data_IF_970046634511
#
_entry.id   IF_970046634511
#
_cell.length_a   1.000
_cell.length_b   1.000
_cell.length_c   1.000
_cell.angle_alpha   90.00
_cell.angle_beta   90.00
_cell.angle_gamma   90.00
#
_symmetry.space_group_name_H-M   'P 1'
#
loop_
_entity.id
_entity.type
_entity.pdbx_description
1 polymer ?
#
# COMPACT_ATOMS: atom_id res chain seq x y z
N UNK A 1 -4.99 -0.42 -32.73
CA UNK A 1 -6.16 -1.48 -32.68
C UNK A 1 -6.87 -1.34 -32.03
N UNK A 2 -8.77 -0.76 -32.40
CA UNK A 2 -9.39 -0.66 -31.25
C UNK A 2 -10.67 -2.00 -31.31
N UNK A 3 -10.31 -2.49 -30.00
CA UNK A 3 -10.99 -3.75 -29.65
C UNK A 3 -12.03 -3.52 -30.21
N UNK A 4 -13.02 -5.34 -30.54
CA UNK A 4 -13.86 -5.74 -31.47
C UNK A 4 -15.39 -5.24 -30.51
N UNK A 5 -15.35 -5.37 -29.17
CA UNK A 5 -16.47 -5.18 -28.32
C UNK A 5 -16.47 -3.72 -27.78
N UNK A 6 -15.67 -2.57 -28.18
CA UNK A 6 -15.17 -1.20 -27.76
C UNK A 6 -16.99 -0.64 -27.90
N UNK A 7 -17.73 -0.74 -28.46
CA UNK A 7 -19.34 0.00 -28.45
C UNK A 7 -20.20 -0.55 -27.53
N UNK A 8 -19.81 -2.16 -26.57
CA UNK A 8 -20.28 -2.41 -25.95
C UNK A 8 -20.48 -2.02 -24.47
N UNK A 9 -21.61 -1.71 -23.68
CA UNK A 9 -21.10 -1.72 -22.49
C UNK A 9 -20.74 -2.84 -21.44
N UNK A 10 -21.06 -4.08 -21.85
CA UNK A 10 -19.98 -5.51 -21.37
C UNK A 10 -18.68 -5.68 -20.76
N UNK A 11 -18.22 -4.44 -21.75
CA UNK A 11 -16.49 -4.81 -21.86
C UNK A 11 -16.06 -3.80 -20.68
N UNK A 12 -16.70 -3.13 -20.11
CA UNK A 12 -16.21 -2.29 -19.22
C UNK A 12 -16.66 -2.75 -17.81
N UNK A 13 -17.59 -3.56 -17.43
CA UNK A 13 -17.96 -4.26 -16.37
C UNK A 13 -16.84 -5.49 -16.08
N UNK A 14 -16.42 -5.98 -17.31
CA UNK A 14 -15.52 -6.91 -17.69
C UNK A 14 -14.05 -6.19 -17.38
N UNK A 15 -13.47 -5.58 -17.49
CA UNK A 15 -12.41 -4.37 -17.75
C UNK A 15 -12.56 -4.25 -15.86
N UNK A 16 -13.44 -3.85 -15.32
CA UNK A 16 -13.37 -3.68 -13.55
C UNK A 16 -12.80 -4.96 -13.06
N UNK A 17 -13.51 -6.66 -13.51
CA UNK A 17 -13.67 -7.40 -12.63
C UNK A 17 -11.99 -7.65 -13.07
N UNK A 18 -11.15 -7.43 -14.02
CA UNK A 18 -9.99 -7.66 -14.13
C UNK A 18 -9.27 -7.00 -12.93
N UNK A 19 -9.62 -5.88 -12.62
CA UNK A 19 -8.82 -5.13 -11.52
C UNK A 19 -8.97 -5.91 -9.77
N UNK A 20 -8.27 -5.67 -8.78
CA UNK A 20 -7.55 -6.62 -7.52
C UNK A 20 -9.20 -5.59 -7.10
N UNK A 21 -9.70 -6.49 -6.33
CA UNK A 21 -11.12 -6.33 -5.65
C UNK A 21 -10.89 -4.76 -5.06
N UNK A 22 -9.91 -4.57 -4.33
CA UNK A 22 -10.10 -3.38 -3.27
C UNK A 22 -9.75 -1.83 -3.82
N UNK A 23 -8.69 -2.44 -5.14
CA UNK A 23 -8.60 -0.94 -6.02
C UNK A 23 -9.72 -0.93 -6.78
N UNK A 24 -10.58 -1.91 -7.21
CA UNK A 24 -11.99 -2.09 -8.12
C UNK A 24 -12.94 -1.03 -7.31
N UNK A 25 -12.73 -1.25 -6.26
CA UNK A 25 -13.80 -0.65 -5.24
C UNK A 25 -13.51 0.79 -5.08
N UNK A 26 -12.28 1.12 -5.24
CA UNK A 26 -11.56 2.95 -5.23
C UNK A 26 -11.94 3.12 -6.85
N UNK A 27 -11.81 2.32 -7.53
CA UNK A 27 -12.12 2.92 -8.85
C UNK A 27 -13.73 3.36 -8.80
N UNK A 28 -14.95 2.22 -8.80
CA UNK A 28 -15.67 2.52 -8.95
C UNK A 28 -15.83 3.76 -7.76
N UNK A 29 -15.88 3.91 -6.72
CA UNK A 29 -16.15 4.93 -5.70
C UNK A 29 -15.95 6.78 -6.50
N UNK A 30 -14.66 6.83 -7.20
CA UNK A 30 -14.26 7.35 -8.02
C UNK A 30 -14.92 7.95 -8.93
N UNK A 31 -15.28 7.10 -9.55
CA UNK A 31 -16.13 7.36 -10.64
C UNK A 31 -17.77 8.02 -10.89
N UNK A 32 -18.35 7.02 -9.20
CA UNK A 32 -19.81 7.25 -8.70
C UNK A 32 -19.64 8.70 -8.05
N UNK A 33 -18.50 9.29 -7.43
CA UNK A 33 -18.65 10.29 -6.88
C UNK A 33 -18.13 11.75 -7.63
N UNK A 34 -17.92 11.27 -8.87
CA UNK A 34 -18.38 12.44 -9.95
C UNK A 34 -19.40 12.78 -11.02
N UNK A 35 -19.90 11.56 -10.83
CA UNK A 35 -21.13 11.59 -11.61
C UNK A 35 -22.57 10.91 -10.39
N UNK A 36 -22.76 12.26 -9.87
CA UNK A 36 -23.73 12.21 -9.03
C UNK A 36 -24.30 11.00 -8.10
N UNK A 37 -23.47 10.01 -7.55
CA UNK A 37 -24.10 8.57 -7.17
C UNK A 37 -24.20 7.22 -8.62
N UNK A 38 -24.45 7.41 -9.54
CA UNK A 38 -24.65 6.54 -10.99
C UNK A 38 -23.46 6.56 -11.89
N UNK A 39 -22.84 5.11 -12.11
CA UNK A 39 -21.80 4.70 -12.98
C UNK A 39 -22.59 5.09 -14.48
N UNK A 40 -22.40 6.12 -15.01
CA UNK A 40 -22.71 6.14 -16.65
C UNK A 40 -22.12 5.35 -17.61
N UNK A 41 -21.16 4.23 -17.48
CA UNK A 41 -20.79 3.82 -18.20
C UNK A 41 -21.29 3.87 -19.69
N UNK A 42 -22.01 4.16 -20.50
CA UNK A 42 -22.65 4.21 -21.96
C UNK A 42 -21.49 5.95 -22.28
N UNK A 43 -21.38 6.93 -21.42
CA UNK A 43 -20.48 8.00 -21.71
C UNK A 43 -19.25 7.94 -21.48
N UNK A 44 -18.34 6.82 -20.90
CA UNK A 44 -17.02 6.74 -20.63
C UNK A 44 -16.88 5.99 -22.18
N UNK A 45 -15.54 6.36 -22.36
CA UNK A 45 -15.01 5.73 -23.66
C UNK A 45 -13.73 5.18 -23.09
N UNK A 46 -13.07 4.19 -23.41
CA UNK A 46 -12.11 2.97 -23.41
C UNK A 46 -11.18 4.30 -22.60
N UNK A 47 -10.31 5.40 -23.45
CA UNK A 47 -9.40 6.54 -23.27
C UNK A 47 -9.41 6.71 -21.82
N UNK A 48 -10.83 7.39 -21.63
CA UNK A 48 -11.49 7.79 -20.04
C UNK A 48 -11.37 6.91 -18.99
N UNK A 49 -12.25 5.76 -19.34
CA UNK A 49 -11.90 4.83 -18.03
C UNK A 49 -10.13 4.79 -17.70
N UNK A 50 -9.17 4.16 -18.88
CA UNK A 50 -7.99 3.97 -18.43
C UNK A 50 -7.02 5.12 -18.06
N UNK A 51 -7.58 6.38 -18.52
CA UNK A 51 -6.72 7.46 -18.14
C UNK A 51 -7.22 7.20 -16.71
N UNK A 52 -8.45 7.48 -16.02
CA UNK A 52 -9.12 7.72 -14.30
C UNK A 52 -8.73 6.29 -14.03
N UNK A 53 -8.18 5.39 -14.21
CA UNK A 53 -7.44 4.00 -13.76
C UNK A 53 -6.25 4.05 -13.39
N UNK A 54 -5.21 4.61 -14.37
CA UNK A 54 -4.05 5.03 -13.68
C UNK A 54 -3.24 6.42 -12.88
N UNK A 55 -4.46 7.71 -12.64
CA UNK A 55 -4.51 8.43 -12.11
C UNK A 55 -4.67 7.61 -10.61
N UNK A 56 -5.52 6.93 -10.47
CA UNK A 56 -6.47 6.47 -9.13
C UNK A 56 -4.99 5.21 -8.18
N UNK A 57 -4.42 4.40 -9.52
CA UNK A 57 -3.07 3.77 -9.69
C UNK A 57 -1.76 4.35 -8.56
N UNK A 58 -1.48 5.13 -9.16
CA UNK A 58 -0.20 6.23 -9.35
C UNK A 58 -0.42 7.31 -8.10
N UNK A 59 -1.96 7.45 -7.85
CA UNK A 59 -2.66 8.22 -6.19
C UNK A 59 -1.95 6.82 -4.95
N UNK A 60 -2.71 5.68 -5.20
CA UNK A 60 -2.24 4.67 -4.28
C UNK A 60 -1.24 4.48 -3.95
N UNK A 61 -0.41 4.43 -5.28
CA UNK A 61 1.08 3.94 -5.32
C UNK A 61 1.69 5.09 -4.67
N UNK A 62 2.01 6.20 -4.67
CA UNK A 62 2.51 7.40 -3.63
C UNK A 62 2.02 7.32 -2.23
N UNK A 63 0.30 7.07 -2.39
CA UNK A 63 -0.14 6.69 -0.54
C UNK A 63 0.67 5.62 0.20
N UNK A 64 1.00 4.15 -0.50
CA UNK A 64 1.83 3.58 0.13
C UNK A 64 3.24 3.53 0.26
N UNK A 65 3.69 4.40 -0.84
CA UNK A 65 5.40 4.62 -0.59
C UNK A 65 4.87 5.65 0.56
N UNK A 66 4.36 6.58 0.75
CA UNK A 66 4.88 7.56 1.90
C UNK A 66 4.44 6.66 3.06
N UNK A 67 3.18 5.93 3.22
CA UNK A 67 3.05 5.57 4.24
C UNK A 67 4.62 4.13 4.81
N UNK A 68 4.69 3.93 3.87
CA UNK A 68 6.07 3.27 4.69
C UNK A 68 7.09 3.82 4.51
N UNK A 69 7.47 5.03 4.26
CA UNK A 69 8.39 6.29 4.49
C UNK A 69 8.39 6.37 5.89
N UNK A 70 6.53 6.78 6.20
CA UNK A 70 6.27 6.90 7.89
C UNK A 70 6.86 5.94 8.92
N UNK A 71 6.58 4.79 8.40
CA UNK A 71 6.84 4.00 9.22
C UNK A 71 8.17 3.68 9.53
N UNK A 72 8.94 3.62 8.03
CA UNK A 72 10.17 3.59 8.68
C UNK A 72 11.16 4.66 9.47
N UNK A 73 10.36 6.11 8.81
CA UNK A 73 10.88 7.22 10.20
C UNK A 73 10.83 6.84 11.71
N UNK A 74 9.30 6.67 11.95
CA UNK A 74 8.90 6.04 13.18
C UNK A 74 9.58 4.84 13.68
N UNK A 75 9.82 3.83 12.94
CA UNK A 75 10.51 2.78 13.83
C UNK A 75 12.85 3.04 14.00
N UNK A 76 12.74 4.03 12.85
CA UNK A 76 14.20 4.40 13.35
C UNK A 76 14.09 5.67 14.37
N UNK A 77 13.41 6.36 14.32
CA UNK A 77 13.23 7.21 15.68
C UNK A 77 13.58 6.27 17.46
N UNK A 78 11.90 5.57 16.72
CA UNK A 78 11.99 4.36 18.20
C UNK A 78 13.56 3.70 18.39
N UNK A 79 14.01 3.29 17.56
CA UNK A 79 15.62 2.69 17.90
C UNK A 79 16.34 3.73 18.13
N UNK A 80 16.62 4.96 18.15
CA UNK A 80 17.48 6.03 18.12
C UNK A 80 17.00 6.50 19.59
N UNK A 81 15.45 7.02 20.01
CA UNK A 81 15.49 6.87 21.66
C UNK A 81 15.80 6.18 22.29
N UNK A 82 15.34 4.70 22.06
CA UNK A 82 15.63 3.42 23.06
C UNK A 82 17.64 3.52 23.03
N UNK A 83 17.79 3.89 22.14
CA UNK A 83 19.64 3.75 22.24
C UNK A 83 20.06 4.84 23.22
N UNK A 84 19.38 6.29 22.89
CA UNK A 84 19.73 7.72 23.93
C UNK A 84 19.43 7.02 25.08
N UNK A 85 18.27 6.68 25.73
CA UNK A 85 17.63 5.76 26.98
C UNK A 85 18.33 5.35 27.76
N UNK A 86 19.14 3.73 26.92
CA UNK A 86 19.99 3.06 27.35
C UNK A 86 21.61 3.72 27.59
N UNK A 87 22.11 4.61 26.88
CA UNK A 87 23.25 5.81 27.49
C UNK A 87 23.04 6.37 28.13
N UNK A 88 22.03 6.68 28.71
CA UNK A 88 22.03 7.25 29.65
C UNK A 88 21.33 6.63 31.39
N UNK A 89 21.27 5.15 31.40
CA UNK A 89 20.81 4.12 32.12
C UNK A 89 19.46 4.02 32.22
N UNK A 90 18.87 4.04 31.32
CA UNK A 90 17.48 4.16 31.47
C UNK A 90 16.75 2.61 30.88
N UNK A 91 16.60 1.72 31.68
CA UNK A 91 15.93 0.40 31.14
C UNK A 91 14.75 0.35 30.10
N UNK A 92 14.66 0.82 28.75
CA UNK A 92 13.66 0.73 27.70
C UNK A 92 13.34 -0.72 27.93
N UNK A 93 12.11 -1.02 28.45
CA UNK A 93 11.26 -2.08 28.33
C UNK A 93 11.86 -3.01 26.91
N UNK A 94 11.92 -4.39 26.97
CA UNK A 94 12.50 -5.32 25.98
C UNK A 94 11.46 -4.83 25.03
N UNK A 95 11.43 -4.06 23.15
CA UNK A 95 10.96 -3.99 22.57
C UNK A 95 11.40 -5.52 21.64
N UNK A 96 10.64 -6.57 21.90
CA UNK A 96 10.80 -8.00 21.30
C UNK A 96 12.44 -8.20 20.49
N UNK A 97 13.56 -8.11 21.36
CA UNK A 97 14.42 -8.21 20.42
C UNK A 97 14.86 -9.77 20.58
N UNK A 98 14.49 -10.08 18.98
CA UNK A 98 14.59 -11.33 18.93
C UNK A 98 16.38 -11.86 19.76
N UNK A 99 16.89 -12.64 20.85
CA UNK A 99 17.66 -12.61 21.10
C UNK A 99 18.85 -13.70 19.89
N UNK A 100 19.36 -12.72 19.07
CA UNK A 100 20.64 -13.50 18.41
C UNK A 100 21.22 -13.92 19.98
N UNK A 101 21.37 -15.63 19.80
CA UNK A 101 22.61 -16.24 20.63
C UNK A 101 23.85 -16.30 20.50
N UNK A 102 24.51 -15.13 21.77
CA UNK A 102 25.86 -15.27 21.74
C UNK A 102 25.84 -16.79 21.95
N UNK A 103 26.65 -17.56 21.59
CA UNK A 103 26.98 -18.81 21.42
C UNK A 103 27.76 -19.26 22.70
N UNK A 104 27.80 -19.67 23.94
CA UNK A 104 28.49 -19.74 24.95
C UNK A 104 29.68 -20.67 24.31
N UNK A 105 30.80 -19.57 24.44
CA UNK A 105 32.23 -20.14 25.19
C UNK A 105 32.45 -20.35 26.58
N UNK A 106 32.48 -20.99 26.68
CA UNK A 106 33.13 -21.14 28.04
C UNK A 106 34.22 -22.29 28.56
N UNK A 107 35.29 -22.76 28.42
CA UNK A 107 36.00 -24.20 28.36
C UNK A 107 36.15 -23.77 29.68
N UNK A 108 36.29 -25.16 30.86
CA UNK A 108 37.20 -25.63 32.06
C UNK A 108 37.00 -26.90 31.87
N UNK A 109 37.70 -28.12 31.20
CA UNK A 109 39.47 -28.85 31.54
C UNK A 109 39.52 -29.32 33.18
N UNK A 110 39.48 -30.40 32.54
CA UNK A 110 40.14 -31.59 33.64
C UNK A 110 39.21 -32.69 34.04
#
# INVERSE_FOLDING_TARGET
MIRPDCNLDFWKERFSIGLPPLFLDKVRTKIQDRNNGSILYGNLTYGDLVSRINVIALELCRDIKLKHQLKKKQSSSRKKLGSFCRDFGFITPPDNIKKDKKEKSHKKKS
#
